data_IF_803807231585
#
_entry.id   IF_803807231585
#
_cell.length_a   1.000
_cell.length_b   1.000
_cell.length_c   1.000
_cell.angle_alpha   90.00
_cell.angle_beta   90.00
_cell.angle_gamma   90.00
#
_symmetry.space_group_name_H-M   'P 1'
#
loop_
_entity.id
_entity.type
_entity.pdbx_description
1 polymer ?
#
# COMPACT_ATOMS: atom_id res chain seq x y z
N UNK A 1 2.40 3.32 -8.68
CA UNK A 1 1.80 3.75 -7.94
C UNK A 1 1.67 5.43 -8.29
N UNK A 2 2.99 6.52 -8.23
CA UNK A 2 2.64 7.77 -8.45
C UNK A 2 2.04 7.84 -9.86
N UNK A 3 2.51 6.95 -10.95
CA UNK A 3 1.87 7.13 -12.00
C UNK A 3 0.09 6.94 -11.84
N UNK A 4 0.06 5.81 -11.18
CA UNK A 4 -1.48 5.68 -11.24
C UNK A 4 -2.54 6.72 -10.14
N UNK A 5 -1.60 7.35 -9.46
CA UNK A 5 -2.47 8.67 -8.72
C UNK A 5 -2.66 10.19 -9.43
N UNK A 6 -1.99 10.22 -10.88
CA UNK A 6 -2.11 10.83 -11.45
C UNK A 6 -3.18 10.90 -12.22
N UNK A 7 -4.17 9.61 -12.39
CA UNK A 7 -5.07 9.73 -13.30
C UNK A 7 -6.22 9.61 -12.10
N UNK A 8 -6.03 9.68 -10.85
CA UNK A 8 -7.29 9.57 -9.92
C UNK A 8 -7.61 11.19 -10.10
N UNK A 9 -8.99 11.32 -9.53
CA UNK A 9 -10.20 12.75 -9.79
C UNK A 9 -9.97 13.41 -8.58
N UNK A 10 -10.61 14.33 -8.65
CA UNK A 10 -10.26 15.61 -7.43
C UNK A 10 -10.85 14.84 -6.70
N UNK A 11 -11.80 13.92 -6.23
CA UNK A 11 -12.53 13.31 -5.39
C UNK A 11 -11.56 12.72 -3.95
N UNK A 12 -9.97 12.33 -4.72
CA UNK A 12 -9.17 11.86 -4.29
C UNK A 12 -8.06 12.88 -3.47
N UNK A 13 -8.53 14.02 -4.02
CA UNK A 13 -7.31 15.16 -3.50
C UNK A 13 -7.00 15.16 -2.20
N UNK A 14 -7.66 14.46 -1.15
CA UNK A 14 -7.18 14.78 0.64
C UNK A 14 -6.21 13.57 0.46
N UNK A 15 -5.00 13.52 0.63
CA UNK A 15 -3.76 12.45 0.79
C UNK A 15 -2.94 12.17 1.88
N UNK A 16 -2.57 11.27 2.74
CA UNK A 16 -1.62 11.00 3.42
C UNK A 16 -0.60 10.34 3.10
N UNK A 17 0.45 10.43 2.11
CA UNK A 17 1.96 9.90 2.00
C UNK A 17 2.44 9.15 3.11
N UNK A 18 2.32 7.62 3.47
CA UNK A 18 3.34 7.29 4.19
C UNK A 18 4.43 6.54 4.16
N UNK A 19 5.66 6.90 4.25
CA UNK A 19 7.01 6.73 3.88
C UNK A 19 7.99 6.05 5.20
N UNK A 20 8.74 5.08 4.84
CA UNK A 20 9.50 4.75 5.94
C UNK A 20 10.36 5.59 5.96
N UNK A 21 10.65 5.68 7.59
CA UNK A 21 11.77 6.70 8.13
C UNK A 21 12.99 7.28 7.32
N UNK A 22 13.55 5.80 6.27
CA UNK A 22 14.74 6.11 6.01
C UNK A 22 14.74 6.67 4.19
N UNK A 23 13.22 6.64 3.98
CA UNK A 23 13.28 6.62 2.45
C UNK A 23 12.98 8.16 1.93
N UNK A 24 13.70 8.70 1.69
CA UNK A 24 14.11 10.36 1.51
C UNK A 24 13.47 10.64 -0.37
N UNK A 25 13.66 9.66 -1.00
CA UNK A 25 13.56 9.51 -2.61
C UNK A 25 12.20 9.63 -2.59
N UNK A 26 11.50 8.68 -1.70
CA UNK A 26 9.98 8.66 -2.07
C UNK A 26 9.19 9.78 -1.49
N UNK A 27 9.81 10.46 -0.60
CA UNK A 27 9.50 11.53 0.07
C UNK A 27 9.38 13.35 -0.99
N UNK A 28 10.73 13.11 -1.65
CA UNK A 28 10.85 13.67 -2.52
C UNK A 28 10.33 13.84 -3.83
N UNK A 29 9.43 12.51 -4.15
CA UNK A 29 9.01 12.53 -5.29
C UNK A 29 7.35 12.44 -4.98
N UNK A 30 6.79 12.41 -4.12
CA UNK A 30 5.53 12.22 -3.49
C UNK A 30 5.01 14.25 -3.50
N UNK A 31 6.24 15.12 -2.42
CA UNK A 31 6.70 16.79 -2.80
C UNK A 31 6.03 17.05 -3.99
N UNK A 32 7.11 16.77 -5.25
CA UNK A 32 7.16 17.06 -6.54
C UNK A 32 6.15 16.89 -6.75
N UNK A 33 5.21 15.09 -6.80
CA UNK A 33 3.71 15.16 -7.58
C UNK A 33 2.79 16.18 -6.82
N UNK A 34 2.78 16.31 -5.82
CA UNK A 34 1.75 17.01 -4.96
C UNK A 34 1.84 18.56 -5.67
N UNK A 35 3.11 19.26 -5.92
CA UNK A 35 3.66 20.55 -6.72
C UNK A 35 2.93 20.44 -7.93
N UNK A 36 3.02 19.26 -8.55
CA UNK A 36 2.70 19.51 -9.97
C UNK A 36 1.25 19.77 -10.02
N UNK A 37 0.89 19.57 -8.87
CA UNK A 37 -1.04 19.64 -9.45
C UNK A 37 -1.35 20.64 -8.80
N UNK A 38 -0.65 21.45 -7.68
CA UNK A 38 -0.82 22.69 -6.77
C UNK A 38 -1.84 22.16 -6.23
N UNK A 39 -1.45 21.16 -5.23
CA UNK A 39 -2.24 20.18 -4.01
C UNK A 39 -1.77 20.71 -3.17
N UNK A 40 -2.28 21.35 -2.01
CA UNK A 40 -1.68 21.81 -1.09
C UNK A 40 -2.73 20.46 0.36
N UNK A 41 -3.36 20.01 0.03
CA UNK A 41 -4.03 18.90 0.44
C UNK A 41 -3.34 17.85 1.05
N UNK A 42 -2.45 17.89 1.18
CA UNK A 42 -1.01 16.77 1.67
C UNK A 42 -0.81 16.85 2.61
N UNK A 43 -0.89 15.10 3.11
CA UNK A 43 0.43 15.00 4.44
C UNK A 43 1.22 14.05 4.33
N UNK A 44 2.58 14.33 4.95
CA UNK A 44 3.17 12.97 5.03
C UNK A 44 3.78 12.40 6.02
N UNK A 45 3.38 11.31 6.55
CA UNK A 45 3.65 10.81 7.50
C UNK A 45 4.80 9.69 7.27
N UNK A 46 5.58 9.47 8.80
CA UNK A 46 6.69 8.77 8.75
C UNK A 46 6.57 7.19 9.16
N UNK A 47 6.36 6.05 8.55
CA UNK A 47 6.45 4.81 9.56
C UNK A 47 7.98 4.33 9.95
N UNK A 48 8.48 3.65 11.31
CA UNK A 48 9.59 3.10 11.20
C UNK A 48 9.13 1.49 10.32
N UNK A 49 10.49 1.55 9.68
CA UNK A 49 10.32 -0.10 8.99
C UNK A 49 10.42 -1.40 10.06
N UNK A 50 9.42 -2.34 9.41
CA UNK A 50 9.17 -3.24 9.74
C UNK A 50 10.15 -4.36 9.90
N UNK A 51 11.17 -3.92 8.92
CA UNK A 51 12.50 -5.01 9.08
C UNK A 51 13.32 -4.22 8.31
N UNK A 52 14.01 -3.98 9.48
CA UNK A 52 15.94 -3.77 8.36
C UNK A 52 16.43 -4.61 7.84
N UNK A 53 17.28 -4.41 6.82
CA UNK A 53 18.00 -5.17 5.76
C UNK A 53 18.85 -5.79 6.48
N UNK A 54 18.76 -7.16 6.69
CA UNK A 54 19.91 -8.26 7.49
C UNK A 54 18.98 -9.03 8.60
N UNK A 55 18.35 -8.23 9.44
CA UNK A 55 17.17 -8.80 10.31
C UNK A 55 16.74 -9.89 10.51
N UNK A 56 17.18 -10.48 11.74
CA UNK A 56 16.71 -12.23 12.11
C UNK A 56 14.77 -12.06 12.06
N UNK A 57 14.60 -13.03 11.52
CA UNK A 57 12.67 -12.95 11.16
C UNK A 57 12.40 -12.73 12.80
N UNK A 58 12.89 -13.42 13.93
CA UNK A 58 12.84 -13.54 15.23
C UNK A 58 12.26 -12.01 15.80
N UNK A 59 13.37 -11.07 15.37
CA UNK A 59 13.57 -9.85 16.03
C UNK A 59 12.42 -9.22 14.67
N UNK A 60 12.53 -9.44 13.60
CA UNK A 60 11.31 -8.49 12.76
C UNK A 60 9.98 -8.40 12.99
N UNK A 61 9.42 -9.57 14.36
CA UNK A 61 8.13 -9.82 14.56
C UNK A 61 8.46 -8.53 15.54
N UNK A 62 9.09 -8.38 16.50
CA UNK A 62 8.84 -7.03 17.54
C UNK A 62 8.67 -6.00 16.56
N UNK A 63 9.39 -5.43 15.93
CA UNK A 63 9.37 -4.20 14.51
C UNK A 63 8.26 -4.36 13.97
N UNK A 64 7.91 -5.41 13.65
CA UNK A 64 6.61 -5.42 12.92
C UNK A 64 5.50 -5.11 13.61
N UNK A 65 5.51 -5.44 15.12
CA UNK A 65 4.57 -5.07 16.36
C UNK A 65 4.03 -3.67 16.53
N UNK A 66 5.52 -2.79 16.92
CA UNK A 66 5.56 -1.50 16.79
C UNK A 66 5.25 -0.86 15.87
N UNK A 67 5.22 -1.20 14.61
CA UNK A 67 4.69 -0.90 13.47
C UNK A 67 3.76 -0.80 13.51
N UNK A 68 3.08 -2.10 13.54
CA UNK A 68 1.70 -2.11 13.80
C UNK A 68 0.63 -1.50 14.68
N UNK A 69 1.31 -0.81 15.78
CA UNK A 69 0.44 -0.50 16.74
C UNK A 69 0.32 1.24 16.12
N UNK A 70 1.62 2.07 15.51
CA UNK A 70 1.69 3.08 15.09
C UNK A 70 0.72 2.98 13.78
N UNK A 71 0.62 1.98 12.62
CA UNK A 71 -0.25 2.01 12.04
C UNK A 71 -1.63 2.09 12.69
N UNK A 72 -2.20 1.46 13.34
CA UNK A 72 -3.89 1.34 13.85
C UNK A 72 -3.85 2.97 14.20
N UNK A 73 -3.12 3.89 14.83
CA UNK A 73 -3.25 4.82 15.44
C UNK A 73 -3.28 5.86 14.08
N UNK A 74 -2.34 5.87 13.33
CA UNK A 74 -2.84 6.48 11.85
C UNK A 74 -3.92 6.12 11.46
N UNK A 75 -4.15 4.88 10.90
CA UNK A 75 -5.42 4.56 10.59
C UNK A 75 -6.80 5.01 11.32
N UNK A 76 -6.74 4.99 12.47
CA UNK A 76 -7.68 5.67 13.33
C UNK A 76 -7.81 7.54 13.04
N UNK A 77 -6.90 8.00 13.06
CA UNK A 77 -6.55 9.33 13.07
C UNK A 77 -6.77 9.76 11.64
N UNK A 78 -6.48 8.88 10.29
CA UNK A 78 -6.39 9.78 9.11
C UNK A 78 -7.72 9.00 8.35
N UNK A 79 -8.80 8.12 9.03
CA UNK A 79 -9.75 7.47 8.17
C UNK A 79 -9.91 7.37 6.84
N UNK A 80 -9.15 6.49 6.52
CA UNK A 80 -8.87 6.60 4.78
C UNK A 80 -10.29 5.89 4.44
N UNK A 81 -10.86 6.51 2.99
CA UNK A 81 -11.64 5.11 1.77
C UNK A 81 -10.95 4.41 0.99
N UNK A 82 -9.63 4.98 0.86
CA UNK A 82 -8.79 3.85 -0.15
C UNK A 82 -7.57 3.87 0.36
N UNK A 83 -6.90 3.01 0.75
CA UNK A 83 -5.54 2.41 1.07
C UNK A 83 -4.38 2.01 -0.27
N UNK A 84 -4.06 2.86 -0.68
CA UNK A 84 -3.02 2.03 -1.67
C UNK A 84 -1.46 1.61 -1.25
N UNK A 85 -1.43 0.38 -2.00
CA UNK A 85 0.18 0.03 -0.92
C UNK A 85 0.89 -0.36 -1.98
N UNK A 86 2.36 -0.24 -1.47
CA UNK A 86 3.11 -0.74 -2.46
C UNK A 86 4.65 -0.92 -2.02
N UNK A 87 5.37 -2.15 -1.89
CA UNK A 87 6.76 -2.04 -2.07
C UNK A 87 6.86 -3.37 -0.57
N UNK A 88 7.77 -3.15 0.28
CA UNK A 88 8.45 -3.92 1.17
C UNK A 88 8.06 -4.07 2.34
N UNK A 89 8.27 -5.06 3.55
CA UNK A 89 7.28 -5.21 4.73
C UNK A 89 6.67 -4.06 5.55
N UNK A 90 7.01 -3.16 5.66
CA UNK A 90 6.67 -1.84 6.38
C UNK A 90 4.84 -1.74 5.74
N UNK A 91 4.33 -1.95 3.98
CA UNK A 91 3.50 -2.19 3.42
C UNK A 91 2.28 -3.31 4.70
N UNK A 92 2.70 -4.00 5.34
CA UNK A 92 2.06 -5.18 6.02
C UNK A 92 1.36 -4.38 7.16
N UNK A 93 2.10 -4.27 8.33
CA UNK A 93 0.87 -3.17 9.38
C UNK A 93 0.05 -1.94 8.70
N UNK A 94 0.46 -1.43 7.84
CA UNK A 94 -1.09 -0.19 7.47
C UNK A 94 -1.95 -1.64 6.33
N UNK A 95 -1.64 -2.53 5.89
CA UNK A 95 -3.12 -3.17 5.77
C UNK A 95 -3.45 -3.68 6.81
N UNK A 96 -2.57 -4.24 7.71
CA UNK A 96 -2.99 -4.82 9.00
C UNK A 96 -4.40 -4.18 9.70
N UNK A 97 -3.90 -3.20 9.93
CA UNK A 97 -4.94 -1.63 10.68
C UNK A 97 -5.45 -1.64 9.92
N UNK A 98 -5.38 -1.11 8.42
CA UNK A 98 -6.96 -0.93 7.79
C UNK A 98 -7.68 -1.91 7.51
N UNK A 99 -7.57 -3.22 7.38
CA UNK A 99 -7.90 -4.10 7.30
C UNK A 99 -9.15 -4.86 9.03
N UNK A 100 -7.67 -4.68 9.73
CA UNK A 100 -8.75 -4.50 11.16
C UNK A 100 -10.22 -3.65 11.31
N UNK A 101 -10.00 -2.19 11.14
CA UNK A 101 -10.56 -1.23 11.23
C UNK A 101 -11.90 -1.38 10.12
N UNK A 102 -11.72 -1.90 8.95
CA UNK A 102 -12.73 -2.09 8.05
C UNK A 102 -13.32 -3.36 8.78
N UNK A 103 -12.73 -4.41 9.23
CA UNK A 103 -13.46 -5.90 9.69
C UNK A 103 -14.52 -5.61 11.13
N UNK A 104 -14.33 -4.40 11.76
CA UNK A 104 -15.01 -4.05 12.90
C UNK A 104 -15.78 -2.82 12.65
N UNK A 105 -16.00 -2.57 11.16
CA UNK A 105 -16.68 -1.59 10.46
C UNK A 105 -16.91 -0.52 11.22
N UNK A 106 -15.51 0.27 11.88
CA UNK A 106 -15.12 1.32 11.89
C UNK A 106 -15.30 2.39 11.19
N UNK A 107 -14.29 2.17 10.05
CA UNK A 107 -13.91 2.51 8.93
C UNK A 107 -14.61 2.07 7.57
N UNK A 108 -14.74 2.52 6.74
CA UNK A 108 -14.96 1.67 5.23
C UNK A 108 -13.67 1.91 4.47
N UNK A 109 -12.74 1.01 4.54
CA UNK A 109 -11.66 1.44 3.71
C UNK A 109 -11.33 0.04 2.59
N UNK A 110 -11.09 0.61 1.28
CA UNK A 110 -11.20 0.08 0.36
C UNK A 110 -9.45 -0.30 -0.01
N UNK A 111 -8.78 -1.21 0.47
CA UNK A 111 -7.24 -1.84 0.52
C UNK A 111 -6.87 -2.28 -1.10
N UNK A 112 -5.56 -1.30 -1.48
CA UNK A 112 -5.43 -1.62 -2.87
C UNK A 112 -4.05 -2.38 -2.67
N UNK A 113 -3.29 -3.17 -3.27
CA UNK A 113 -1.83 -3.69 -3.38
C UNK A 113 -1.61 -3.80 -5.04
N UNK A 114 -0.66 -2.90 -5.14
CA UNK A 114 0.31 -2.59 -6.33
C UNK A 114 1.50 -3.58 -6.34
N UNK A 115 1.22 -5.08 -7.23
CA UNK A 115 2.50 -5.51 -7.18
C UNK A 115 4.00 -4.45 -7.66
N UNK A 116 5.13 -4.92 -7.33
CA UNK A 116 5.96 -4.34 -8.18
C UNK A 116 6.66 -5.14 -9.51
N UNK A 117 6.49 -3.58 -10.22
CA UNK A 117 6.63 -4.40 -12.35
C UNK A 117 7.69 -5.39 -12.35
N UNK A 118 8.58 -5.30 -11.51
CA UNK A 118 9.98 -6.30 -11.42
C UNK A 118 9.68 -7.84 -11.11
N UNK A 119 8.30 -7.63 -11.12
CA UNK A 119 7.91 -9.01 -10.16
C UNK A 119 7.36 -9.90 -11.18
N UNK A 120 7.82 -10.90 -12.18
CA UNK A 120 7.55 -11.28 -13.25
C UNK A 120 7.17 -12.34 -13.39
N UNK A 121 7.74 -13.45 -11.98
CA UNK A 121 7.51 -15.18 -12.10
C UNK A 121 6.87 -15.16 -10.70
N UNK A 122 6.72 -14.50 -9.37
CA UNK A 122 6.67 -14.77 -8.20
C UNK A 122 6.23 -13.64 -7.12
N UNK A 123 4.82 -13.51 -6.75
CA UNK A 123 4.62 -12.11 -5.99
C UNK A 123 5.66 -11.80 -4.74
N UNK A 124 5.78 -10.71 -4.92
CA UNK A 124 7.03 -10.03 -3.54
C UNK A 124 6.52 -10.85 -2.33
N UNK A 125 7.67 -11.48 -1.26
CA UNK A 125 6.98 -11.39 0.31
C UNK A 125 5.96 -11.44 0.96
N UNK A 126 5.82 -9.59 0.94
CA UNK A 126 4.68 -8.72 0.92
C UNK A 126 3.53 -8.81 0.37
N UNK A 127 3.38 -9.03 -0.92
CA UNK A 127 2.32 -9.20 -1.77
C UNK A 127 2.03 -10.68 -2.01
N UNK A 128 2.46 -11.82 -1.46
CA UNK A 128 2.36 -13.37 -1.36
C UNK A 128 1.59 -13.20 0.14
N UNK A 129 1.94 -12.65 1.27
CA UNK A 129 1.46 -12.53 2.18
C UNK A 129 0.20 -11.99 2.56
N UNK A 130 0.03 -10.91 1.99
CA UNK A 130 -1.26 -10.30 1.62
C UNK A 130 -2.27 -10.86 0.98
N UNK A 131 -1.62 -11.82 -0.42
CA UNK A 131 -2.69 -12.48 -1.08
C UNK A 131 -3.13 -13.78 0.01
N UNK A 132 -2.21 -14.18 0.51
CA UNK A 132 -2.58 -15.90 1.13
C UNK A 132 -3.82 -15.39 2.25
N UNK A 133 -3.22 -13.89 3.22
CA UNK A 133 -4.04 -13.55 4.50
C UNK A 133 -5.56 -13.16 3.85
N UNK A 134 -5.60 -12.59 2.58
CA UNK A 134 -6.79 -12.16 1.76
C UNK A 134 -7.23 -10.56 2.39
N UNK A 135 -6.29 -10.09 3.00
CA UNK A 135 -6.89 -8.56 3.75
C UNK A 135 -6.85 -7.45 2.64
N UNK A 136 -6.73 -7.50 1.34
CA UNK A 136 -6.69 -6.64 0.16
C UNK A 136 -7.81 -7.46 -0.82
N UNK A 137 -8.85 -6.13 -0.60
CA UNK A 137 -9.65 -6.29 -1.75
C UNK A 137 -9.38 -6.31 -3.76
N UNK A 138 -8.76 -5.85 -3.74
CA UNK A 138 -7.63 -6.17 -5.26
C UNK A 138 -6.16 -6.12 -4.71
N UNK A 139 -5.78 -7.61 -5.52
CA UNK A 139 -4.05 -7.59 -5.76
C UNK A 139 -4.00 -6.80 -6.99
N UNK A 140 -3.27 -5.79 -7.78
CA UNK A 140 -2.74 -5.90 -8.55
C UNK A 140 -1.46 -6.63 -9.42
N UNK A 141 -1.60 -6.83 -10.30
CA UNK A 141 -0.19 -7.40 -11.27
C UNK A 141 -0.18 -7.29 -12.42
N UNK A 142 1.14 -6.86 -12.72
CA UNK A 142 1.48 -6.33 -14.10
C UNK A 142 1.85 -7.33 -15.14
N UNK A 143 1.58 -8.89 -14.69
CA UNK A 143 2.29 -9.57 -15.59
C UNK A 143 1.28 -10.67 -15.64
N UNK A 144 1.02 -11.52 -17.25
CA UNK A 144 -0.18 -12.08 -17.20
C UNK A 144 -0.26 -13.39 -16.39
N UNK A 145 1.44 -13.93 -16.42
CA UNK A 145 1.74 -15.12 -15.87
C UNK A 145 1.70 -14.96 -14.02
N UNK A 146 1.94 -13.84 -13.52
CA UNK A 146 1.20 -13.98 -12.03
C UNK A 146 -0.32 -13.98 -12.07
N UNK A 147 -0.93 -13.42 -13.14
CA UNK A 147 -2.66 -13.64 -12.59
C UNK A 147 -2.73 -15.29 -13.27
N UNK A 148 -2.55 -15.91 -13.60
CA UNK A 148 -2.79 -17.32 -14.17
C UNK A 148 -1.95 -17.92 -13.06
N UNK A 149 -0.73 -17.66 -11.96
CA UNK A 149 -0.45 -18.25 -10.99
C UNK A 149 -1.40 -18.04 -9.83
N UNK A 150 -1.57 -16.73 -9.64
CA UNK A 150 -2.50 -16.36 -8.56
C UNK A 150 -3.59 -15.80 -9.16
N UNK A 151 -4.80 -16.72 -9.12
CA UNK A 151 -5.90 -16.17 -9.79
C UNK A 151 -7.04 -14.68 -9.11
N UNK A 152 -6.60 -14.90 -7.78
CA UNK A 152 -7.49 -13.85 -7.08
C UNK A 152 -6.51 -12.38 -7.29
N UNK A 153 -5.86 -12.06 -7.84
CA UNK A 153 -4.86 -11.34 -8.05
C UNK A 153 -5.58 -10.49 -9.32
N UNK A 154 -5.89 -8.83 -9.74
CA UNK A 154 -5.73 -8.50 -10.88
C UNK A 154 -5.31 -7.78 -11.78
N UNK A 155 -5.36 -8.21 -12.71
CA UNK A 155 -4.27 -7.97 -14.00
C UNK A 155 -4.60 -6.46 -14.63
N UNK A 156 -3.66 -5.77 -14.62
CA UNK A 156 -3.26 -4.16 -15.49
C UNK A 156 -4.57 -3.57 -16.59
N UNK A 157 -4.48 -5.11 -17.20
CA UNK A 157 -5.16 -4.32 -18.70
C UNK A 157 -6.75 -5.14 -18.18
N UNK A 158 -7.14 -5.42 -17.41
CA UNK A 158 -8.38 -6.37 -17.15
C UNK A 158 -8.93 -4.83 -16.16
N UNK A 159 -8.22 -3.38 -15.59
CA UNK A 159 -9.03 -2.51 -14.85
C UNK A 159 -9.67 -2.07 -16.31
N UNK A 160 -8.63 -1.81 -17.40
CA UNK A 160 -8.96 -1.03 -18.83
C UNK A 160 -10.50 -1.34 -19.24
N UNK A 161 -10.83 -2.21 -19.81
CA UNK A 161 -11.95 -2.98 -19.61
C UNK A 161 -13.42 -2.91 -19.10
N UNK A 162 -13.35 -2.48 -17.73
CA UNK A 162 -14.59 -1.81 -17.08
C UNK A 162 -15.02 -0.49 -17.35
N UNK A 163 -14.25 0.31 -18.52
CA UNK A 163 -15.05 1.59 -18.66
C UNK A 163 -15.93 1.67 -19.99
N UNK A 164 -15.55 0.67 -20.44
CA UNK A 164 -17.25 0.43 -21.88
C UNK A 164 -18.16 0.31 -21.27
#
# INVERSE_FOLDING_TARGET
MLELIKHFGDEFNERTYIIADTDTISEDKAIAHEKSRNNERFSIERIPRAREVGQSYLTSIVSTFHATVFALKLINRTRPDLVLLNGPGTCIPIALAAAFFDMIRVIDTVIIYEESICRVKRLSLSGAILYYIGMTDCLIVQWPGLKRRYPRSTYIHDLDKKEE
#
